data_IF_511057602067
#
_entry.id   IF_511057602067
#
_cell.length_a   1.000
_cell.length_b   1.000
_cell.length_c   1.000
_cell.angle_alpha   90.00
_cell.angle_beta   90.00
_cell.angle_gamma   90.00
#
_symmetry.space_group_name_H-M   'P 1'
#
loop_
_entity.id
_entity.type
_entity.pdbx_description
1 polymer ?
#
# COMPACT_ATOMS: atom_id res chain seq x y z
N UNK A 1 38.43 20.43 13.50
CA UNK A 1 37.82 21.66 14.45
C UNK A 1 36.29 20.53 15.46
N UNK A 2 36.32 19.88 16.38
CA UNK A 2 35.52 19.40 16.60
C UNK A 2 34.37 20.34 17.40
N UNK A 3 33.31 20.46 17.89
CA UNK A 3 32.62 20.84 18.74
C UNK A 3 31.11 20.11 19.27
N UNK A 4 31.34 19.79 20.31
CA UNK A 4 30.31 18.94 20.99
C UNK A 4 28.90 19.90 21.70
N UNK A 5 28.35 19.75 21.57
CA UNK A 5 26.93 20.86 22.43
C UNK A 5 25.61 19.52 22.80
N UNK A 6 25.98 18.82 23.78
CA UNK A 6 25.25 18.76 24.96
C UNK A 6 23.39 18.55 25.14
N UNK A 7 23.26 17.34 25.71
CA UNK A 7 21.90 17.08 26.02
C UNK A 7 21.33 18.38 27.06
N UNK A 8 19.93 18.67 26.72
CA UNK A 8 18.76 19.09 27.36
C UNK A 8 17.51 18.72 27.49
N UNK A 9 16.84 18.35 29.04
CA UNK A 9 15.79 17.46 29.39
C UNK A 9 14.70 18.15 29.72
N UNK A 10 13.91 18.09 28.29
CA UNK A 10 12.49 18.96 28.67
C UNK A 10 11.36 17.59 28.90
N UNK A 11 10.68 17.20 30.09
CA UNK A 11 9.81 16.84 30.56
C UNK A 11 8.20 16.56 29.80
N UNK A 12 7.49 15.67 29.37
CA UNK A 12 6.17 15.79 28.74
C UNK A 12 5.43 15.37 30.24
N UNK A 13 4.74 16.51 30.50
CA UNK A 13 3.42 16.52 31.31
C UNK A 13 2.28 15.15 30.77
N UNK A 14 2.09 14.70 31.17
CA UNK A 14 0.80 13.42 30.59
C UNK A 14 -0.34 13.70 31.75
N UNK A 15 -1.39 14.51 31.40
CA UNK A 15 -2.86 14.68 32.09
C UNK A 15 -3.44 13.05 32.47
N UNK A 16 -4.12 13.04 33.44
CA UNK A 16 -4.75 11.55 33.44
C UNK A 16 -6.07 12.57 33.43
N UNK A 17 -6.74 11.86 33.10
CA UNK A 17 -8.16 11.76 32.93
C UNK A 17 -9.10 10.83 32.89
N UNK A 18 -9.95 10.20 34.10
CA UNK A 18 -11.11 9.63 33.82
C UNK A 18 -11.62 7.92 33.61
N UNK A 19 -11.14 7.25 34.70
CA UNK A 19 -11.75 5.95 34.83
C UNK A 19 -12.86 5.94 34.51
N UNK A 20 -13.74 5.35 34.02
CA UNK A 20 -15.52 4.34 34.24
C UNK A 20 -15.06 3.01 34.19
N UNK A 21 -15.23 2.63 35.56
CA UNK A 21 -15.74 1.39 35.83
C UNK A 21 -17.08 0.50 34.93
N UNK A 22 -17.13 -0.85 34.20
CA UNK A 22 -17.83 -1.44 33.79
C UNK A 22 -17.57 -2.65 34.39
N UNK A 23 -18.41 -3.43 35.18
CA UNK A 23 -18.78 -4.37 36.17
C UNK A 23 -18.21 -5.88 34.81
N UNK A 24 -17.75 -6.85 35.36
CA UNK A 24 -17.57 -7.99 35.08
C UNK A 24 -18.88 -9.00 34.75
N UNK A 25 -18.49 -9.71 33.80
CA UNK A 25 -20.07 -10.80 33.47
C UNK A 25 -18.82 -12.17 33.30
N UNK A 26 -19.39 -13.02 34.28
CA UNK A 26 -19.03 -14.29 34.49
C UNK A 26 -19.18 -15.27 33.01
N UNK A 27 -18.95 -16.53 32.58
CA UNK A 27 -19.48 -17.44 31.84
C UNK A 27 -19.88 -18.47 32.70
N UNK A 28 -20.85 -18.57 33.10
CA UNK A 28 -21.17 -20.01 33.31
C UNK A 28 -22.14 -20.74 31.78
N UNK A 29 -21.46 -22.07 32.32
CA UNK A 29 -21.32 -22.97 31.00
C UNK A 29 -22.88 -23.41 30.54
N UNK A 30 -23.16 -23.88 28.92
CA UNK A 30 -23.75 -24.12 28.69
C UNK A 30 -23.28 -25.56 27.78
N UNK A 31 -22.58 -26.59 28.12
CA UNK A 31 -22.55 -27.42 26.95
C UNK A 31 -24.19 -28.12 26.84
N UNK A 32 -24.53 -28.85 25.91
CA UNK A 32 -25.10 -29.62 25.32
C UNK A 32 -26.68 -28.79 24.22
N UNK A 33 -27.02 -29.89 23.65
CA UNK A 33 -27.98 -30.01 23.18
C UNK A 33 -27.80 -28.94 21.37
N UNK A 34 -27.79 -29.84 20.10
CA UNK A 34 -28.01 -30.26 19.20
C UNK A 34 -27.19 -30.90 18.16
N UNK A 35 -27.50 -32.10 17.38
CA UNK A 35 -26.95 -32.89 16.35
C UNK A 35 -27.79 -32.31 15.14
N UNK A 36 -27.25 -32.50 14.21
CA UNK A 36 -27.68 -32.58 13.31
C UNK A 36 -27.49 -31.51 12.08
N UNK A 37 -26.89 -31.45 10.64
CA UNK A 37 -27.10 -30.23 9.52
C UNK A 37 -25.40 -29.87 9.30
N UNK A 38 -24.78 -30.51 9.12
CA UNK A 38 -23.70 -29.38 8.24
C UNK A 38 -24.32 -29.02 6.60
N UNK A 39 -24.38 -27.46 6.78
CA UNK A 39 -24.85 -26.70 5.96
C UNK A 39 -23.77 -26.70 5.16
N UNK A 40 -23.81 -26.73 3.59
CA UNK A 40 -22.61 -26.63 2.57
C UNK A 40 -22.21 -25.04 2.27
N UNK A 41 -22.38 -24.46 3.73
CA UNK A 41 -21.99 -22.86 3.72
C UNK A 41 -21.04 -23.37 4.69
N UNK A 42 -20.10 -24.15 5.34
CA UNK A 42 -19.53 -24.45 6.67
C UNK A 42 -18.20 -25.32 5.88
N UNK A 43 -18.43 -25.59 4.50
CA UNK A 43 -17.27 -25.73 4.24
C UNK A 43 -16.06 -25.01 3.91
N UNK A 44 -14.88 -25.22 4.78
CA UNK A 44 -13.25 -24.08 4.21
C UNK A 44 -13.44 -24.04 3.08
N UNK A 45 -14.26 -23.31 2.07
CA UNK A 45 -14.02 -22.82 0.61
C UNK A 45 -12.36 -22.38 1.13
N UNK A 46 -11.72 -23.53 0.53
CA UNK A 46 -9.92 -23.06 -0.04
C UNK A 46 -9.55 -21.07 -0.21
N UNK A 47 -9.22 -20.75 0.80
CA UNK A 47 -9.07 -19.30 1.00
C UNK A 47 -8.93 -18.87 -0.86
N UNK A 48 -7.42 -19.80 -1.07
CA UNK A 48 -6.70 -19.64 -2.46
C UNK A 48 -8.45 -19.33 -3.57
N UNK A 49 -8.79 -20.39 -3.46
CA UNK A 49 -10.33 -20.25 -4.62
C UNK A 49 -10.85 -18.83 -4.29
N UNK A 50 -11.31 -18.07 -3.17
CA UNK A 50 -11.89 -17.16 -3.11
C UNK A 50 -11.65 -15.90 -3.22
N UNK A 51 -10.02 -15.75 -3.10
CA UNK A 51 -9.34 -14.40 -3.21
C UNK A 51 -8.93 -14.16 -4.93
N UNK A 52 -9.65 -12.95 -5.14
CA UNK A 52 -9.98 -12.07 -6.28
C UNK A 52 -9.10 -10.75 -6.09
N UNK A 53 -8.45 -10.24 -7.22
CA UNK A 53 -7.94 -8.75 -6.98
C UNK A 53 -7.42 -8.58 -8.14
N UNK A 54 -7.50 -7.11 -8.30
CA UNK A 54 -6.48 -6.47 -9.39
C UNK A 54 -5.28 -5.50 -9.08
N UNK A 55 -4.38 -5.50 -10.11
CA UNK A 55 -3.41 -4.49 -10.43
C UNK A 55 -3.57 -3.39 -10.99
N UNK A 56 -2.91 -2.47 -9.90
CA UNK A 56 -3.26 -1.33 -10.77
C UNK A 56 -2.22 -1.23 -11.42
N UNK A 57 -1.87 -0.92 -13.00
CA UNK A 57 -0.88 -0.69 -13.77
C UNK A 57 -1.10 0.97 -14.22
N UNK A 58 0.29 1.17 -14.24
CA UNK A 58 0.57 2.56 -14.04
C UNK A 58 2.27 3.37 -14.02
N UNK A 59 1.69 4.79 -14.16
CA UNK A 59 3.34 5.26 -14.05
C UNK A 59 2.95 6.42 -12.80
N UNK A 60 4.65 6.73 -12.05
CA UNK A 60 4.21 7.78 -11.09
C UNK A 60 3.85 9.08 -11.66
N UNK A 61 2.87 9.65 -10.36
CA UNK A 61 2.36 10.79 -10.33
C UNK A 61 0.97 10.84 -10.95
N UNK A 62 0.55 9.49 -11.90
CA UNK A 62 -0.67 9.20 -12.32
C UNK A 62 -2.12 9.70 -12.02
N UNK A 63 -2.08 10.10 -10.36
CA UNK A 63 -3.14 9.94 -9.88
C UNK A 63 -3.18 8.69 -8.62
N UNK A 64 -2.55 7.93 -9.30
CA UNK A 64 -2.91 6.22 -8.12
C UNK A 64 -3.00 5.90 -7.41
N UNK A 65 -1.88 7.21 -6.67
CA UNK A 65 -2.43 7.29 -4.64
C UNK A 65 -3.61 7.49 -4.33
N UNK A 66 -4.67 8.32 -5.14
CA UNK A 66 -6.06 8.78 -4.60
C UNK A 66 -6.50 7.76 -5.50
N UNK A 67 -6.94 7.31 -6.22
CA UNK A 67 -7.74 6.23 -6.64
C UNK A 67 -7.17 5.00 -5.70
N UNK A 68 -6.62 4.39 -5.22
CA UNK A 68 -5.83 3.57 -4.50
C UNK A 68 -6.81 4.11 -3.12
N UNK A 69 -6.87 5.46 -2.40
CA UNK A 69 -7.13 5.45 -1.27
C UNK A 69 -8.39 5.60 -1.28
N UNK A 70 -9.49 6.09 -2.48
CA UNK A 70 -10.69 5.80 -2.84
C UNK A 70 -11.44 4.27 -2.59
N UNK A 71 -10.38 3.52 -3.38
CA UNK A 71 -10.61 2.26 -3.28
C UNK A 71 -10.52 1.80 -2.14
N UNK A 72 -9.50 2.01 -1.07
CA UNK A 72 -9.53 1.34 0.22
C UNK A 72 -10.54 1.94 1.54
N UNK A 73 -11.30 3.48 1.11
CA UNK A 73 -11.72 3.67 2.07
C UNK A 73 -13.36 3.27 1.66
N UNK A 74 -13.72 2.37 0.74
CA UNK A 74 -14.99 1.20 0.42
C UNK A 74 -14.90 0.39 1.77
N UNK A 75 -13.86 -0.31 2.09
CA UNK A 75 -13.74 -1.01 2.83
C UNK A 75 -13.97 -2.86 2.13
N UNK A 76 -14.24 -2.75 0.70
CA UNK A 76 -14.67 -3.67 0.03
C UNK A 76 -13.83 -3.92 -1.20
N UNK A 77 -13.03 -2.58 -1.90
CA UNK A 77 -11.80 -3.14 -3.08
C UNK A 77 -10.83 -3.30 -2.54
N UNK A 78 -9.93 -3.87 -1.56
CA UNK A 78 -8.93 -4.28 -1.25
C UNK A 78 -8.15 -3.27 -0.46
N UNK A 79 -6.48 -2.78 -0.70
CA UNK A 79 -6.24 -1.84 -0.32
C UNK A 79 -4.54 -1.95 -1.27
N UNK A 80 -5.31 -1.04 -2.33
CA UNK A 80 -4.08 -0.92 -3.10
C UNK A 80 -2.87 -0.12 -3.14
N UNK A 81 -1.72 -0.87 -2.94
CA UNK A 81 -0.58 0.03 -2.43
C UNK A 81 0.67 -0.71 -3.31
N UNK A 82 1.90 0.39 -3.43
CA UNK A 82 3.38 -0.24 -3.93
C UNK A 82 3.84 -1.31 -3.05
N UNK A 83 3.48 -2.79 -2.80
CA UNK A 83 3.98 -3.95 -2.33
C UNK A 83 5.42 -4.25 -2.49
N UNK A 84 5.42 -4.11 -3.51
CA UNK A 84 7.24 -4.48 -3.96
C UNK A 84 7.79 -3.45 -3.80
N UNK A 85 7.59 -2.15 -3.05
CA UNK A 85 8.64 -1.66 -2.83
C UNK A 85 8.48 -1.22 -1.38
N UNK A 86 9.63 -2.46 -1.31
CA UNK A 86 9.85 -2.52 0.12
C UNK A 86 10.75 -1.26 0.71
N UNK A 87 11.09 -0.17 0.66
CA UNK A 87 11.58 0.67 1.52
C UNK A 87 10.39 1.56 2.03
N UNK A 88 9.70 1.57 0.85
CA UNK A 88 8.63 2.75 0.97
C UNK A 88 7.49 1.93 2.09
N UNK A 89 7.66 1.12 1.81
CA UNK A 89 6.57 -0.48 2.82
C UNK A 89 7.04 0.03 4.02
N UNK A 90 8.19 -0.15 4.40
CA UNK A 90 8.81 0.10 6.02
C UNK A 90 8.64 1.50 6.25
N UNK A 91 8.93 2.33 5.54
CA UNK A 91 8.52 3.26 6.01
C UNK A 91 7.48 4.25 6.30
N UNK A 92 6.40 3.61 5.64
CA UNK A 92 5.30 3.60 6.03
C UNK A 92 4.37 2.87 6.36
N UNK A 93 4.87 2.17 6.51
CA UNK A 93 3.40 0.68 7.42
C UNK A 93 3.75 -0.42 8.37
N UNK A 94 5.21 -0.96 8.12
CA UNK A 94 5.75 -1.98 8.86
C UNK A 94 6.96 -2.06 8.96
N UNK A 95 7.85 -1.31 9.91
CA UNK A 95 9.45 -1.46 9.59
C UNK A 95 10.11 -2.53 9.56
N UNK A 96 9.50 -4.13 9.76
CA UNK A 96 10.10 -5.12 9.63
C UNK A 96 9.30 -5.73 8.34
N UNK A 97 8.95 -5.08 6.94
CA UNK A 97 8.06 -4.93 6.03
C UNK A 97 9.40 -5.96 5.26
N UNK A 98 9.46 -7.02 4.18
CA UNK A 98 9.94 -7.84 3.68
C UNK A 98 11.23 -7.68 2.52
N UNK A 99 12.07 -7.95 2.49
CA UNK A 99 12.78 -7.75 0.84
C UNK A 99 12.22 -8.62 0.24
N UNK A 100 11.68 -9.98 0.56
CA UNK A 100 11.61 -11.51 -0.17
C UNK A 100 10.74 -10.80 -0.85
N UNK A 101 10.11 -11.07 -2.69
CA UNK A 101 9.14 -10.91 -3.20
C UNK A 101 8.31 -12.51 -2.59
N UNK A 102 8.66 -13.47 -2.16
CA UNK A 102 7.75 -14.01 -2.38
C UNK A 102 7.06 -13.71 -1.04
N UNK A 103 7.25 -13.19 0.01
CA UNK A 103 6.94 -12.99 0.94
C UNK A 103 5.95 -11.06 0.70
N UNK A 104 6.28 -10.98 0.08
CA UNK A 104 5.34 -9.68 -0.38
C UNK A 104 4.48 -9.57 -1.11
N UNK A 105 4.41 -11.14 -2.10
CA UNK A 105 3.05 -11.47 -2.69
C UNK A 105 2.08 -12.21 -1.14
N UNK A 106 2.41 -12.63 -0.46
CA UNK A 106 1.78 -12.66 1.05
C UNK A 106 1.27 -11.60 1.61
N UNK A 107 1.84 -10.53 1.54
CA UNK A 107 1.37 -9.27 1.82
C UNK A 107 0.36 -8.53 1.18
N UNK A 108 0.35 -9.13 -0.09
CA UNK A 108 -0.46 -8.19 -1.27
C UNK A 108 -1.99 -9.50 -0.87
N UNK A 109 -2.21 -10.64 -0.35
CA UNK A 109 -3.15 -11.72 -0.13
C UNK A 109 -3.66 -11.05 1.35
N UNK A 110 -2.53 -10.72 2.28
CA UNK A 110 -3.02 -10.39 3.46
C UNK A 110 -3.21 -8.81 3.97
N UNK A 111 -2.50 -7.94 3.61
CA UNK A 111 -2.55 -6.25 3.87
C UNK A 111 -3.16 -5.56 2.57
N UNK A 112 -2.96 -6.82 1.63
CA UNK A 112 -4.08 -5.61 0.45
C UNK A 112 -5.25 -6.12 0.62
N UNK A 113 -5.73 -6.91 1.31
CA UNK A 113 -7.24 -7.67 1.09
C UNK A 113 -7.91 -6.99 2.24
N UNK A 114 -9.52 -7.12 1.37
CA UNK A 114 -10.67 -6.45 2.50
C UNK A 114 -11.13 -7.87 2.60
N UNK A 115 -11.83 -8.15 3.85
CA UNK A 115 -12.75 -8.86 4.75
C UNK A 115 -13.19 -9.91 3.15
N UNK A 116 -14.03 -9.65 2.22
CA UNK A 116 -14.66 -9.99 1.53
C UNK A 116 -13.72 -11.03 0.25
N UNK A 117 -12.45 -10.80 0.61
CA UNK A 117 -12.09 -11.48 -0.22
C UNK A 117 -11.06 -11.06 -1.77
N UNK A 118 -11.32 -9.14 -1.97
CA UNK A 118 -10.90 -8.81 -2.73
C UNK A 118 -9.79 -8.36 -2.11
N UNK A 119 -8.53 -8.63 -2.69
CA UNK A 119 -7.24 -7.84 -2.43
C UNK A 119 -7.20 -6.97 -3.85
N UNK A 120 -6.09 -5.94 -3.57
CA UNK A 120 -6.16 -4.96 -5.07
C UNK A 120 -4.17 -4.58 -4.44
N UNK A 121 -3.41 -4.27 -5.59
CA UNK A 121 -1.94 -3.78 -5.59
C UNK A 121 -1.55 -2.78 -6.54
N UNK A 122 -0.57 -2.01 -6.83
CA UNK A 122 -0.13 -1.29 -7.72
C UNK A 122 1.27 -1.40 -8.02
N UNK A 123 1.73 -1.30 -9.11
CA UNK A 123 2.55 -1.04 -9.65
C UNK A 123 3.18 -1.02 -10.72
N UNK A 124 4.10 -0.31 -10.96
CA UNK A 124 4.68 0.86 -12.08
C UNK A 124 5.53 -0.48 -13.02
N UNK A 125 5.15 0.01 -14.38
CA UNK A 125 6.04 -1.01 -15.59
C UNK A 125 7.44 -1.46 -15.43
N UNK A 126 8.16 -0.30 -14.93
CA UNK A 126 9.50 -1.16 -14.77
C UNK A 126 9.58 -2.19 -13.67
N UNK A 127 8.89 -1.87 -12.81
CA UNK A 127 8.91 -2.43 -11.64
C UNK A 127 8.97 -3.92 -11.94
N UNK A 128 7.09 -4.28 -12.95
CA UNK A 128 7.07 -5.33 -13.26
C UNK A 128 7.67 -6.33 -14.37
N UNK A 129 9.26 -5.86 -14.75
CA UNK A 129 9.81 -6.18 -16.00
C UNK A 129 11.13 -6.59 -14.93
N UNK A 130 11.14 -6.19 -13.83
CA UNK A 130 12.44 -6.85 -12.84
C UNK A 130 11.83 -7.76 -11.77
N UNK A 131 11.07 -7.58 -11.02
CA UNK A 131 10.09 -8.36 -10.49
C UNK A 131 9.44 -10.11 -11.21
N UNK A 132 8.78 -10.13 -12.44
CA UNK A 132 8.40 -11.00 -13.04
C UNK A 132 9.86 -11.50 -13.30
N UNK A 133 10.90 -11.08 -13.92
CA UNK A 133 12.28 -11.77 -13.78
C UNK A 133 12.92 -12.65 -12.45
N UNK A 134 12.39 -12.48 -11.80
CA UNK A 134 12.50 -12.78 -10.23
C UNK A 134 11.76 -13.72 -9.45
N UNK A 135 10.34 -13.46 -9.38
CA UNK A 135 9.26 -14.38 -9.12
C UNK A 135 8.09 -13.91 -10.39
N UNK A 136 7.26 -15.47 -10.55
CA UNK A 136 6.04 -15.42 -11.61
C UNK A 136 5.20 -14.94 -10.71
N UNK A 137 5.24 -13.46 -10.13
CA UNK A 137 4.00 -12.67 -8.78
C UNK A 137 2.29 -12.83 -9.53
N UNK A 138 2.40 -12.44 -10.95
CA UNK A 138 1.52 -12.68 -11.75
C UNK A 138 0.58 -14.31 -11.62
N UNK A 139 1.28 -15.04 -11.24
CA UNK A 139 0.74 -16.73 -11.65
C UNK A 139 0.68 -16.89 -9.91
N UNK A 140 1.49 -16.20 -9.17
CA UNK A 140 1.36 -16.42 -7.68
C UNK A 140 -0.38 -15.80 -7.04
N UNK A 141 -0.60 -14.91 -7.60
CA UNK A 141 -2.03 -13.84 -7.20
C UNK A 141 -3.14 -14.90 -7.83
N UNK A 142 -4.13 -15.44 -7.08
CA UNK A 142 -4.95 -16.06 -7.62
C UNK A 142 -6.53 -15.25 -8.22
N UNK A 143 -6.74 -15.63 -9.40
CA UNK A 143 -7.81 -14.24 -10.10
C UNK A 143 -7.57 -13.30 -10.38
N UNK A 144 -6.41 -12.85 -10.11
CA UNK A 144 -5.81 -11.38 -10.74
C UNK A 144 -6.54 -10.95 -12.08
N UNK A 145 -6.59 -10.08 -12.13
CA UNK A 145 -6.91 -9.00 -13.31
C UNK A 145 -6.18 -7.65 -13.20
N UNK A 146 -5.88 -6.87 -14.27
CA UNK A 146 -5.26 -5.80 -14.84
C UNK A 146 -5.92 -4.77 -14.90
N UNK A 147 -5.87 -3.50 -14.18
CA UNK A 147 -6.40 -2.00 -14.35
C UNK A 147 -5.49 -0.95 -14.64
N UNK A 148 -5.46 -1.24 -16.24
CA UNK A 148 -4.23 0.59 -16.56
C UNK A 148 -4.77 1.66 -16.33
N UNK A 149 -3.79 2.46 -15.50
CA UNK A 149 -4.36 3.84 -15.34
C UNK A 149 -3.19 4.71 -15.75
N UNK A 150 -3.87 5.24 -16.57
CA UNK A 150 -2.95 6.91 -17.12
C UNK A 150 -3.56 8.24 -17.05
N UNK A 151 -2.63 9.39 -16.65
CA UNK A 151 -2.98 10.43 -16.72
C UNK A 151 -2.72 11.10 -18.29
N UNK A 152 -4.26 11.81 -18.76
CA UNK A 152 -4.28 11.98 -19.96
C UNK A 152 -3.23 13.07 -20.62
N UNK A 153 -2.90 14.17 -19.25
CA UNK A 153 -2.03 15.10 -19.44
C UNK A 153 -0.26 15.07 -18.88
N UNK A 154 0.48 14.65 -19.80
CA UNK A 154 1.82 13.94 -19.28
C UNK A 154 2.62 15.21 -19.31
N UNK A 155 2.44 16.24 -19.26
CA UNK A 155 3.20 17.48 -18.74
C UNK A 155 2.90 17.71 -17.51
N UNK A 156 1.60 17.75 -17.35
CA UNK A 156 1.54 18.14 -16.00
C UNK A 156 1.93 16.99 -14.92
N UNK A 157 1.42 15.67 -15.46
CA UNK A 157 2.21 14.38 -14.69
C UNK A 157 3.70 15.00 -14.40
N UNK A 158 4.99 15.09 -15.29
CA UNK A 158 6.14 15.00 -15.46
C UNK A 158 6.30 16.17 -14.72
N UNK A 159 5.67 17.82 -14.52
CA UNK A 159 6.01 18.57 -13.91
C UNK A 159 5.52 18.09 -12.21
N UNK A 160 4.30 17.62 -11.84
CA UNK A 160 4.35 16.67 -10.45
C UNK A 160 5.47 15.98 -10.06
N UNK A 161 6.22 15.27 -10.73
CA UNK A 161 6.85 14.24 -10.59
C UNK A 161 8.34 15.19 -10.47
N UNK A 162 8.72 15.81 -11.15
CA UNK A 162 10.02 16.43 -11.13
C UNK A 162 9.93 17.73 -9.36
N UNK A 163 8.85 17.89 -8.98
CA UNK A 163 8.72 18.66 -7.90
C UNK A 163 8.66 17.55 -7.00
N UNK A 164 8.10 16.50 -7.18
CA UNK A 164 8.11 15.42 -6.07
C UNK A 164 9.36 14.80 -5.52
N UNK A 165 10.31 14.92 -6.49
CA UNK A 165 11.70 14.61 -6.25
C UNK A 165 12.27 15.63 -5.85
N UNK A 166 12.04 16.93 -6.34
CA UNK A 166 12.57 18.62 -5.76
C UNK A 166 12.41 18.17 -4.30
N UNK A 167 11.07 17.90 -3.81
CA UNK A 167 11.29 18.17 -2.39
C UNK A 167 10.86 17.06 -1.54
N UNK A 168 11.29 16.20 -2.38
CA UNK A 168 10.75 14.47 -0.97
C UNK A 168 9.23 14.33 -0.88
N UNK A 169 8.56 15.50 -1.24
CA UNK A 169 6.83 15.11 -1.23
C UNK A 169 5.97 14.58 -2.47
N UNK A 170 5.93 13.27 -2.00
CA UNK A 170 5.09 12.36 -3.19
C UNK A 170 3.87 11.70 -2.63
N UNK A 171 3.30 12.59 -1.27
CA UNK A 171 1.62 12.69 -1.01
C UNK A 171 1.67 13.62 -0.07
N UNK A 172 -0.13 14.24 -0.59
CA UNK A 172 -0.14 15.25 0.40
C UNK A 172 0.09 15.23 1.60
N UNK A 173 -0.10 14.47 2.54
CA UNK A 173 0.35 14.84 3.95
C UNK A 173 2.14 14.53 4.26
N UNK A 174 3.10 14.44 3.25
CA UNK A 174 3.86 14.35 3.81
C UNK A 174 5.07 15.96 4.36
N UNK A 175 5.30 16.55 4.74
CA UNK A 175 6.64 17.37 5.26
C UNK A 175 7.46 17.81 4.03
N UNK A 176 7.52 18.27 2.76
CA UNK A 176 8.71 18.73 2.08
C UNK A 176 9.98 18.81 2.77
N UNK A 177 11.23 18.69 1.97
CA UNK A 177 12.49 18.08 2.81
C UNK A 177 13.26 19.25 1.88
N UNK A 178 12.64 19.59 1.14
CA UNK A 178 13.30 20.86 0.00
C UNK A 178 12.57 21.62 -1.32
N UNK A 179 13.25 22.66 -1.50
CA UNK A 179 12.02 23.45 -2.18
C UNK A 179 12.17 23.02 -3.81
N UNK A 180 10.70 23.65 -4.23
CA UNK A 180 10.29 23.40 -5.77
C UNK A 180 11.18 24.47 -6.39
N UNK A 181 11.94 24.15 -7.77
CA UNK A 181 12.26 25.29 -8.55
C UNK A 181 12.02 24.75 -10.32
N UNK A 182 11.23 25.62 -11.15
CA UNK A 182 11.55 25.51 -12.29
C UNK A 182 12.68 24.80 -12.80
N UNK A 183 12.54 23.52 -13.60
CA UNK A 183 14.01 23.36 -14.33
C UNK A 183 13.49 22.53 -15.53
N UNK A 184 13.46 22.89 -16.69
CA UNK A 184 13.00 22.49 -17.96
C UNK A 184 13.58 21.53 -18.38
N UNK A 185 15.13 20.93 -18.08
CA UNK A 185 15.62 18.97 -18.43
C UNK A 185 15.12 18.61 -17.58
N UNK A 186 14.88 18.89 -16.40
CA UNK A 186 14.35 17.51 -15.65
C UNK A 186 12.74 17.35 -15.97
N UNK A 187 12.14 18.17 -15.76
CA UNK A 187 10.67 17.91 -16.64
C UNK A 187 10.79 17.18 -17.57
N UNK A 188 11.47 17.59 -18.69
CA UNK A 188 11.77 16.95 -20.02
C UNK A 188 12.06 15.54 -19.72
N UNK A 189 12.92 15.40 -18.99
CA UNK A 189 13.49 13.96 -18.42
C UNK A 189 12.57 13.09 -18.02
N UNK A 190 11.84 13.62 -17.02
CA UNK A 190 10.75 13.07 -16.85
C UNK A 190 9.12 12.50 -17.56
N UNK A 191 9.36 13.35 -18.45
CA UNK A 191 8.31 13.17 -19.60
C UNK A 191 8.42 12.10 -20.56
N UNK A 192 10.12 12.17 -20.75
CA UNK A 192 10.31 10.53 -21.55
C UNK A 192 10.47 9.74 -20.64
N UNK A 193 10.99 9.51 -19.42
CA UNK A 193 10.35 8.85 -18.48
C UNK A 193 9.12 7.95 -18.08
N UNK A 194 7.89 9.03 -18.29
CA UNK A 194 6.58 8.44 -18.42
C UNK A 194 6.39 7.96 -19.58
N UNK A 195 6.49 8.43 -20.59
CA UNK A 195 6.19 8.01 -21.57
C UNK A 195 6.82 6.22 -22.31
N UNK A 196 8.09 5.79 -21.49
CA UNK A 196 8.73 4.81 -21.64
C UNK A 196 7.83 4.05 -20.65
N UNK A 197 7.53 4.22 -19.47
CA UNK A 197 6.45 3.69 -18.65
C UNK A 197 5.40 2.95 -19.57
N UNK A 198 4.54 4.20 -20.27
CA UNK A 198 3.39 3.95 -20.67
C UNK A 198 3.41 3.20 -21.96
N UNK A 199 4.45 3.00 -22.54
CA UNK A 199 5.20 2.23 -23.88
C UNK A 199 5.87 0.21 -23.91
N UNK A 200 5.80 0.03 -22.27
CA UNK A 200 6.26 -1.31 -21.83
C UNK A 200 4.79 -1.84 -21.91
#
# INVERSE_FOLDING_TARGET
>A
MACDARHDNGGFHVARSGRRHFQEATPTDLSAFAEGGRSAKDLPLNRDVLMRGFAICTAPRSGSNFVSQLLSSTGQLGRPLEYFNGPGRRYFDDPNYPDDRGRQVDRILTMGATPNGIYGLKIFAHQHDWIEGEIKWTSMLPNLQFVFLRRRDTLAQAISWTRALQTGQYRHGQTPTGEAGFDGEAILARLRAITTEYAR
#
